data_IF_948062315647
#
_entry.id   IF_948062315647
#
_cell.length_a   1.000
_cell.length_b   1.000
_cell.length_c   1.000
_cell.angle_alpha   90.00
_cell.angle_beta   90.00
_cell.angle_gamma   90.00
#
_symmetry.space_group_name_H-M   'P 1'
#
loop_
_entity.id
_entity.type
_entity.pdbx_description
1 polymer ?
#
# COMPACT_ATOMS: atom_id res chain seq x y z
N UNK A 1 -72.30 38.96 16.40
CA UNK A 1 -73.78 38.73 14.84
C UNK A 1 -72.94 37.51 14.15
N UNK A 2 -74.20 37.21 13.45
CA UNK A 2 -73.36 35.66 12.78
C UNK A 2 -72.19 34.64 13.01
N UNK A 3 -72.53 33.36 12.70
CA UNK A 3 -72.89 32.53 12.17
C UNK A 3 -72.09 31.29 12.42
N UNK A 4 -72.86 29.77 12.38
CA UNK A 4 -73.93 29.28 12.61
C UNK A 4 -73.75 27.99 12.79
N UNK A 5 -74.70 27.37 13.18
CA UNK A 5 -75.20 25.74 13.34
C UNK A 5 -74.21 25.00 12.74
N UNK A 6 -74.38 23.20 13.63
CA UNK A 6 -73.50 22.60 13.03
C UNK A 6 -73.21 20.94 13.55
N UNK A 7 -73.88 20.53 14.09
CA UNK A 7 -74.08 19.10 14.52
C UNK A 7 -74.46 17.91 13.42
N UNK A 8 -73.83 17.03 13.37
CA UNK A 8 -74.78 15.42 13.56
C UNK A 8 -73.61 14.78 13.74
N UNK A 9 -73.93 14.11 15.05
CA UNK A 9 -73.42 12.12 15.20
C UNK A 9 -74.36 11.32 14.78
N UNK A 10 -73.92 10.00 14.10
CA UNK A 10 -74.36 8.99 14.94
C UNK A 10 -72.97 8.24 14.36
N UNK A 11 -72.13 7.14 15.87
CA UNK A 11 -73.05 5.85 16.00
C UNK A 11 -72.46 4.86 15.46
N UNK A 12 -71.72 3.83 16.54
CA UNK A 12 -71.25 2.54 15.69
C UNK A 12 -70.08 1.81 17.11
N UNK A 13 -70.85 1.94 18.31
CA UNK A 13 -70.28 0.84 19.20
C UNK A 13 -68.95 0.07 18.86
N UNK A 14 -67.79 0.22 19.79
CA UNK A 14 -67.69 -0.49 21.16
C UNK A 14 -67.16 -1.85 21.32
N UNK A 15 -66.13 -1.63 21.72
CA UNK A 15 -65.69 -3.15 22.47
C UNK A 15 -64.04 -2.81 23.52
N UNK A 16 -64.13 -3.03 24.49
CA UNK A 16 -63.05 -2.75 25.32
C UNK A 16 -61.92 -3.92 25.15
N UNK A 17 -60.35 -3.51 25.17
CA UNK A 17 -59.63 -3.77 26.70
C UNK A 17 -58.09 -3.30 26.73
N UNK A 18 -57.96 -2.43 27.68
CA UNK A 18 -56.76 -2.63 28.80
C UNK A 18 -55.30 -3.92 28.03
N UNK A 19 -54.27 -2.96 28.47
CA UNK A 19 -53.00 -3.04 27.78
C UNK A 19 -52.18 -2.33 28.53
N UNK A 20 -51.36 -2.63 29.11
CA UNK A 20 -49.92 -1.57 29.64
C UNK A 20 -48.95 -1.47 28.83
N UNK A 21 -48.13 -0.12 28.88
CA UNK A 21 -46.91 0.11 27.87
C UNK A 21 -45.49 -0.51 28.19
N UNK A 22 -44.69 -0.61 27.07
CA UNK A 22 -43.13 -1.12 27.24
C UNK A 22 -42.59 -1.64 26.74
N UNK A 23 -41.80 -1.49 25.52
CA UNK A 23 -41.23 -1.74 24.56
C UNK A 23 -40.32 -1.53 23.50
N UNK A 24 -39.06 -0.44 23.62
CA UNK A 24 -38.21 -0.29 22.98
C UNK A 24 -37.61 -1.20 22.67
N UNK A 25 -38.04 -1.89 21.30
CA UNK A 25 -36.96 -2.49 20.51
C UNK A 25 -36.98 -1.23 19.54
N UNK A 26 -34.82 -1.89 19.55
CA UNK A 26 -34.24 -0.90 18.86
C UNK A 26 -34.91 -1.72 17.33
N UNK A 27 -34.93 -0.58 16.59
CA UNK A 27 -34.29 -0.89 14.97
C UNK A 27 -33.56 -1.54 14.58
N UNK A 28 -33.43 -3.00 14.19
CA UNK A 28 -32.36 -3.69 13.63
C UNK A 28 -31.93 -2.63 12.36
N UNK A 29 -30.55 -2.16 12.07
CA UNK A 29 -30.29 -1.36 11.44
C UNK A 29 -29.90 -2.50 10.43
N UNK A 30 -30.22 -2.60 8.99
CA UNK A 30 -29.95 -3.61 7.83
C UNK A 30 -28.23 -3.68 8.30
N UNK A 31 -27.03 -4.68 8.47
CA UNK A 31 -26.09 -4.58 8.23
C UNK A 31 -25.85 -4.06 7.01
N UNK A 32 -24.45 -3.33 6.67
CA UNK A 32 -24.05 -3.45 5.07
C UNK A 32 -23.69 -4.38 4.77
N UNK A 33 -24.50 -4.89 3.82
CA UNK A 33 -24.33 -5.95 2.55
C UNK A 33 -22.75 -6.48 2.16
N UNK A 34 -22.22 -7.14 2.83
CA UNK A 34 -21.21 -7.67 2.39
C UNK A 34 -20.33 -8.22 1.26
N UNK A 35 -20.67 -7.07 0.21
CA UNK A 35 -20.56 -7.23 -1.15
C UNK A 35 -19.57 -8.52 -1.27
N UNK A 36 -20.04 -9.61 -1.55
CA UNK A 36 -18.93 -10.94 -1.33
C UNK A 36 -18.04 -10.21 -3.32
N UNK A 37 -16.64 -10.22 -2.74
CA UNK A 37 -15.98 -9.74 -3.37
C UNK A 37 -15.50 -9.86 -4.42
N UNK A 38 -15.90 -10.03 -5.91
CA UNK A 38 -15.63 -11.10 -7.09
C UNK A 38 -14.67 -11.49 -7.12
N UNK A 39 -14.39 -12.90 -7.12
CA UNK A 39 -13.58 -13.90 -6.63
C UNK A 39 -12.38 -13.51 -7.70
N UNK A 40 -11.23 -13.22 -7.44
CA UNK A 40 -10.09 -12.49 -8.13
C UNK A 40 -9.85 -13.75 -9.32
N UNK A 41 -9.76 -13.09 -10.84
CA UNK A 41 -9.39 -14.00 -11.53
C UNK A 41 -8.57 -15.24 -11.59
N UNK A 42 -8.47 -16.42 -12.16
CA UNK A 42 -7.52 -17.25 -12.04
C UNK A 42 -6.54 -16.89 -12.90
N UNK A 43 -4.73 -16.68 -11.98
CA UNK A 43 -4.21 -16.27 -13.06
C UNK A 43 -3.59 -17.46 -14.36
N UNK A 44 -3.78 -16.90 -15.72
CA UNK A 44 -3.57 -17.59 -16.89
C UNK A 44 -1.93 -17.33 -17.34
N UNK A 45 -1.33 -18.09 -17.90
CA UNK A 45 -0.38 -17.81 -18.77
C UNK A 45 0.14 -16.45 -19.78
N UNK A 46 0.83 -15.81 -19.35
CA UNK A 46 1.86 -14.58 -19.78
C UNK A 46 2.72 -14.97 -20.65
N UNK A 47 2.68 -14.47 -21.94
CA UNK A 47 3.62 -14.78 -22.76
C UNK A 47 4.80 -14.31 -22.74
N UNK A 48 5.04 -13.00 -21.95
CA UNK A 48 5.98 -12.51 -22.13
C UNK A 48 7.21 -12.83 -21.00
N UNK A 49 6.47 -13.82 -20.27
CA UNK A 49 7.66 -14.58 -19.23
C UNK A 49 7.86 -15.84 -20.18
N UNK A 50 7.31 -16.13 -20.89
CA UNK A 50 7.34 -17.75 -21.99
C UNK A 50 8.90 -18.07 -21.44
N UNK A 51 10.03 -17.17 -21.85
CA UNK A 51 11.04 -17.45 -22.31
C UNK A 51 11.82 -17.64 -21.11
N UNK A 52 11.67 -17.14 -20.15
CA UNK A 52 12.09 -17.56 -18.58
C UNK A 52 11.96 -19.37 -18.25
N UNK A 53 12.55 -20.10 -17.32
CA UNK A 53 12.64 -20.91 -17.10
C UNK A 53 11.71 -21.11 -15.41
N UNK A 54 11.62 -22.03 -14.82
CA UNK A 54 10.13 -21.77 -13.77
C UNK A 54 11.47 -21.18 -12.22
N UNK A 55 12.60 -21.53 -12.50
CA UNK A 55 13.77 -20.87 -11.60
C UNK A 55 14.36 -19.62 -11.94
N UNK A 56 14.32 -19.33 -13.17
CA UNK A 56 14.64 -18.01 -13.50
C UNK A 56 13.61 -17.18 -13.38
N UNK A 57 12.31 -17.92 -13.16
CA UNK A 57 11.16 -16.98 -13.19
C UNK A 57 11.36 -16.25 -11.26
N UNK A 58 11.48 -17.20 -10.80
CA UNK A 58 11.80 -17.10 -9.27
C UNK A 58 12.82 -16.32 -8.61
N UNK A 59 14.17 -15.84 -9.56
CA UNK A 59 14.78 -15.65 -9.20
C UNK A 59 14.51 -13.61 -9.48
N UNK A 60 14.37 -13.49 -11.25
CA UNK A 60 14.03 -12.65 -11.41
C UNK A 60 12.97 -11.73 -10.69
N UNK A 61 11.66 -12.26 -10.25
CA UNK A 61 10.69 -11.84 -8.91
C UNK A 61 11.57 -11.68 -7.39
N UNK A 62 12.37 -12.56 -7.14
CA UNK A 62 13.46 -12.34 -6.00
C UNK A 62 13.93 -10.71 -6.06
N UNK A 63 14.71 -10.67 -7.33
CA UNK A 63 15.39 -9.26 -7.64
C UNK A 63 14.80 -8.36 -7.90
N UNK A 64 13.40 -8.40 -8.20
CA UNK A 64 12.31 -7.16 -8.27
C UNK A 64 11.71 -6.93 -6.74
N UNK A 65 11.68 -7.84 -5.79
CA UNK A 65 11.16 -7.89 -4.76
C UNK A 65 12.16 -6.93 -3.61
N UNK A 66 13.53 -7.35 -4.16
CA UNK A 66 14.81 -6.66 -3.53
C UNK A 66 14.82 -5.42 -3.83
N UNK A 67 14.45 -5.23 -5.36
CA UNK A 67 14.73 -3.63 -5.75
C UNK A 67 13.47 -3.08 -5.08
N UNK A 68 12.39 -3.23 -5.08
CA UNK A 68 11.31 -2.49 -4.12
C UNK A 68 11.21 -2.14 -3.12
N UNK A 69 12.23 -3.29 -2.20
CA UNK A 69 12.51 -2.69 -0.58
C UNK A 69 13.35 -1.73 -0.71
N UNK A 70 14.05 -1.64 -1.80
CA UNK A 70 15.46 -0.43 -1.58
C UNK A 70 14.60 0.79 -2.04
N UNK A 71 13.82 1.13 -2.72
CA UNK A 71 12.91 1.71 -3.48
C UNK A 71 11.48 2.47 -2.46
N UNK A 72 11.29 1.47 -1.34
CA UNK A 72 10.14 1.79 -0.40
C UNK A 72 11.61 2.15 1.01
N UNK A 73 12.46 1.90 0.89
CA UNK A 73 13.38 2.45 1.75
C UNK A 73 13.66 3.92 1.50
N UNK A 74 14.02 4.60 0.32
CA UNK A 74 14.56 5.54 -0.63
C UNK A 74 13.29 6.56 0.09
N UNK A 75 12.35 6.20 -0.64
CA UNK A 75 10.58 7.08 -0.45
C UNK A 75 10.82 7.69 0.77
N UNK A 76 11.03 6.90 1.68
CA UNK A 76 10.48 7.01 3.61
C UNK A 76 11.04 7.88 3.76
N UNK A 77 12.87 7.65 3.31
CA UNK A 77 13.99 9.12 4.06
C UNK A 77 13.73 10.23 2.67
N UNK A 78 13.27 10.18 1.57
CA UNK A 78 12.64 11.90 1.07
C UNK A 78 11.64 12.26 1.37
N UNK A 79 10.60 11.15 2.22
CA UNK A 79 9.55 11.57 2.88
C UNK A 79 9.98 12.45 4.42
N UNK A 80 10.64 11.84 5.41
CA UNK A 80 10.93 11.91 6.56
C UNK A 80 11.99 13.31 6.18
N UNK A 81 12.03 13.66 4.72
CA UNK A 81 13.21 14.99 3.96
C UNK A 81 12.58 16.22 4.14
N UNK A 82 11.75 15.90 3.57
CA UNK A 82 10.56 16.36 2.59
C UNK A 82 9.75 17.15 4.19
N UNK A 83 9.87 16.12 5.02
CA UNK A 83 8.91 16.55 6.00
C UNK A 83 9.82 17.68 7.29
N UNK A 84 10.72 17.58 7.44
CA UNK A 84 11.79 18.30 8.03
C UNK A 84 11.97 19.78 7.13
N UNK A 85 11.69 19.54 5.80
CA UNK A 85 11.62 21.03 4.97
C UNK A 85 11.32 22.09 5.46
N UNK A 86 9.67 21.13 5.47
CA UNK A 86 8.41 21.52 5.47
C UNK A 86 8.38 22.32 7.30
N UNK A 87 8.88 21.39 8.11
CA UNK A 87 8.79 22.02 9.40
C UNK A 87 9.45 23.10 9.53
N UNK A 88 10.49 23.06 9.04
CA UNK A 88 11.86 23.58 9.22
C UNK A 88 11.77 25.69 8.70
N UNK A 89 10.95 25.63 7.81
CA UNK A 89 10.64 26.61 6.78
C UNK A 89 10.16 28.12 7.62
N UNK A 90 10.98 28.46 8.20
CA UNK A 90 10.76 29.83 9.33
C UNK A 90 11.33 29.81 10.65
N UNK A 91 11.83 28.84 11.31
CA UNK A 91 11.85 28.11 12.41
C UNK A 91 13.07 27.27 12.71
N UNK A 92 13.53 27.73 14.03
CA UNK A 92 14.56 26.48 14.83
C UNK A 92 14.14 24.92 14.89
N UNK A 93 15.34 24.07 14.28
CA UNK A 93 14.54 22.64 13.82
C UNK A 93 14.87 22.50 15.35
N UNK A 94 13.99 22.62 16.54
CA UNK A 94 14.38 21.72 17.71
C UNK A 94 14.23 20.61 17.48
N UNK A 95 14.97 19.29 18.38
CA UNK A 95 14.79 18.15 18.69
C UNK A 95 13.45 17.14 18.92
N UNK A 96 12.49 18.12 19.83
CA UNK A 96 11.36 17.79 19.72
C UNK A 96 10.13 17.21 18.94
N UNK A 97 10.26 18.23 17.82
CA UNK A 97 9.85 18.59 16.77
C UNK A 97 9.99 17.37 15.51
N UNK A 98 11.41 16.71 15.67
CA UNK A 98 11.59 15.93 15.08
C UNK A 98 11.52 14.41 15.30
N UNK A 99 10.50 13.86 16.76
CA UNK A 99 10.30 12.65 17.33
C UNK A 99 8.93 12.85 16.63
N UNK A 100 8.13 13.45 16.51
CA UNK A 100 6.74 12.46 15.88
C UNK A 100 6.83 12.69 14.56
N UNK A 101 7.73 13.17 13.28
CA UNK A 101 7.76 13.11 12.53
C UNK A 101 8.90 11.81 11.81
N UNK A 102 10.14 11.23 12.87
CA UNK A 102 10.61 9.85 12.74
C UNK A 102 10.18 8.61 13.49
N UNK A 103 8.69 9.14 14.13
CA UNK A 103 8.41 7.97 15.10
C UNK A 103 7.17 7.37 14.04
N UNK A 104 6.53 8.02 13.12
CA UNK A 104 5.95 7.14 11.86
C UNK A 104 6.13 6.05 12.07
N UNK A 105 7.44 5.37 11.65
CA UNK A 105 7.53 3.96 11.26
C UNK A 105 8.90 3.81 11.77
N UNK A 106 9.39 2.14 12.61
CA UNK A 106 10.16 1.96 13.07
C UNK A 106 11.50 1.80 11.56
N UNK A 107 11.94 2.75 11.31
CA UNK A 107 13.48 2.51 10.54
C UNK A 107 14.68 1.52 11.03
N UNK A 108 14.37 0.27 10.48
CA UNK A 108 15.02 -0.50 10.49
C UNK A 108 16.49 -0.61 9.97
N UNK A 109 17.47 -0.71 10.88
CA UNK A 109 18.79 -0.86 10.79
C UNK A 109 19.67 -1.05 9.97
N UNK A 110 20.02 -0.42 8.82
CA UNK A 110 20.78 -0.66 7.43
C UNK A 110 21.65 0.63 6.79
N UNK A 111 22.25 1.57 8.21
CA UNK A 111 22.91 2.45 7.25
C UNK A 111 23.97 2.24 6.13
N UNK A 112 24.04 2.95 5.01
CA UNK A 112 24.62 2.57 3.78
C UNK A 112 24.78 1.52 3.34
N UNK A 113 24.05 0.46 3.07
CA UNK A 113 24.61 -0.58 1.96
C UNK A 113 23.91 -0.59 0.64
N UNK A 114 23.41 0.22 0.37
CA UNK A 114 22.84 -0.10 -0.82
C UNK A 114 22.49 1.32 -1.62
N UNK A 115 23.64 1.36 -2.20
CA UNK A 115 24.00 2.73 -3.29
C UNK A 115 23.37 2.33 -4.77
N UNK A 116 23.23 1.07 -5.18
CA UNK A 116 22.75 1.06 -6.54
C UNK A 116 21.53 0.45 -6.75
N UNK A 117 20.93 1.12 -7.11
CA UNK A 117 18.83 0.77 -7.51
C UNK A 117 19.71 0.19 -8.94
N UNK A 118 19.96 -1.00 -9.39
CA UNK A 118 20.32 -1.63 -10.52
C UNK A 118 19.08 -0.94 -11.07
N UNK A 119 18.55 -0.47 -12.83
CA UNK A 119 17.67 -0.33 -13.54
C UNK A 119 17.49 -1.83 -14.27
N UNK A 120 16.02 -1.99 -13.89
CA UNK A 120 15.51 -3.54 -15.05
C UNK A 120 15.65 -3.03 -15.67
N UNK A 121 16.13 -3.61 -17.33
CA UNK A 121 16.22 -2.98 -18.67
C UNK A 121 15.02 -2.47 -19.34
N UNK A 122 13.64 -2.74 -18.66
CA UNK A 122 12.39 -1.98 -19.18
C UNK A 122 11.80 -0.84 -18.15
N UNK A 123 12.49 -0.42 -16.93
CA UNK A 123 11.76 0.44 -15.79
C UNK A 123 13.00 1.53 -16.20
N UNK A 124 12.25 3.18 -16.29
CA UNK A 124 13.14 3.93 -16.22
C UNK A 124 14.24 4.00 -15.46
N UNK A 125 15.52 4.69 -15.52
CA UNK A 125 16.59 4.98 -14.42
C UNK A 125 15.46 5.85 -13.28
N UNK A 126 16.21 5.48 -11.96
CA UNK A 126 15.84 6.54 -11.28
C UNK A 126 16.56 7.80 -10.91
N UNK A 127 16.53 8.75 -10.38
CA UNK A 127 17.10 10.09 -10.06
C UNK A 127 18.40 9.91 -9.72
N UNK A 128 19.49 10.48 -9.20
CA UNK A 128 20.65 10.58 -8.50
C UNK A 128 20.24 11.08 -6.97
N UNK A 129 19.61 9.94 -6.07
CA UNK A 129 18.94 10.13 -4.67
C UNK A 129 20.21 10.46 -4.09
N UNK A 130 21.62 10.27 -4.20
CA UNK A 130 22.65 10.76 -4.04
C UNK A 130 23.06 12.27 -4.06
N UNK A 131 23.07 12.46 -4.45
CA UNK A 131 23.05 14.09 -5.08
C UNK A 131 22.16 15.14 -4.50
N UNK A 132 20.70 14.46 -4.30
CA UNK A 132 19.87 14.92 -3.75
C UNK A 132 19.84 14.97 -2.52
N UNK A 133 20.39 13.91 -1.89
CA UNK A 133 20.47 13.58 0.04
C UNK A 133 21.85 14.71 0.13
N UNK A 134 22.60 14.60 -0.53
CA UNK A 134 24.19 14.92 0.07
C UNK A 134 24.05 16.83 -0.40
N UNK A 135 22.98 17.66 -1.03
CA UNK A 135 22.68 18.92 -0.76
C UNK A 135 22.31 19.31 0.19
N UNK A 136 22.97 20.03 1.00
CA UNK A 136 23.21 21.18 1.69
C UNK A 136 22.44 22.62 1.67
N UNK A 137 21.35 22.84 2.14
CA UNK A 137 20.66 24.51 1.82
C UNK A 137 20.60 25.06 3.24
N UNK A 138 20.94 26.26 3.29
CA UNK A 138 21.07 27.34 4.29
C UNK A 138 19.72 27.55 4.83
N UNK A 139 19.09 27.28 5.68
CA UNK A 139 17.96 27.40 6.75
C UNK A 139 17.63 28.47 6.70
N UNK A 140 18.29 29.82 6.67
CA UNK A 140 18.15 31.66 6.54
C UNK A 140 17.56 31.83 4.91
N UNK A 141 17.82 31.04 3.63
CA UNK A 141 17.77 30.93 2.42
C UNK A 141 16.57 30.22 1.89
N UNK A 142 15.12 31.49 1.99
CA UNK A 142 13.43 30.50 1.13
C UNK A 142 13.80 30.00 0.24
N UNK A 143 14.64 30.79 -0.97
CA UNK A 143 14.43 30.17 -2.26
C UNK A 143 15.65 29.02 -2.56
N UNK A 144 16.67 28.74 -1.54
CA UNK A 144 16.91 27.38 -1.84
C UNK A 144 16.23 26.28 -1.46
N UNK A 145 15.24 27.19 0.04
CA UNK A 145 14.26 25.75 0.72
C UNK A 145 13.71 25.61 -0.54
N UNK A 146 12.53 26.36 -0.83
CA UNK A 146 11.22 26.03 -2.04
C UNK A 146 12.36 25.34 -2.94
N UNK A 147 13.33 25.93 -3.58
CA UNK A 147 14.06 24.59 -4.63
C UNK A 147 14.44 23.51 -4.24
N UNK A 148 14.69 23.28 -2.60
CA UNK A 148 14.50 21.70 -2.25
C UNK A 148 14.10 21.14 -1.85
N UNK A 149 12.23 21.85 -1.69
CA UNK A 149 11.35 21.19 -1.19
C UNK A 149 10.63 20.59 -2.46
N UNK A 150 10.78 21.52 -3.74
CA UNK A 150 10.19 21.09 -5.10
C UNK A 150 11.01 19.74 -5.26
N UNK A 151 12.46 19.55 -5.66
CA UNK A 151 13.42 18.23 -6.01
C UNK A 151 12.80 17.61 -4.79
N UNK A 152 12.64 17.24 -3.68
CA UNK A 152 12.54 16.53 -3.03
C UNK A 152 11.15 15.84 -3.01
N UNK A 153 10.33 16.52 -3.86
CA UNK A 153 8.45 16.05 -4.27
C UNK A 153 9.01 15.70 -5.68
N UNK A 154 9.40 16.30 -6.11
CA UNK A 154 9.72 15.94 -7.86
C UNK A 154 10.27 14.00 -7.49
N UNK A 155 11.69 14.07 -6.62
CA UNK A 155 11.96 13.00 -6.58
C UNK A 155 11.37 11.37 -5.99
N UNK A 156 10.25 12.03 -4.74
CA UNK A 156 9.36 11.22 -4.33
C UNK A 156 8.31 10.81 -4.96
N UNK A 157 7.89 11.59 -5.88
CA UNK A 157 6.58 11.20 -7.00
C UNK A 157 7.49 9.90 -8.00
N UNK A 158 8.64 10.08 -8.07
CA UNK A 158 9.31 9.57 -9.17
C UNK A 158 9.70 8.13 -8.60
N UNK A 159 9.99 7.91 -7.30
CA UNK A 159 9.99 6.65 -6.44
C UNK A 159 8.62 6.25 -6.78
N UNK A 160 8.00 7.46 -6.06
CA UNK A 160 6.42 6.35 -6.30
C UNK A 160 5.79 5.62 -7.38
N UNK A 161 5.95 6.26 -8.63
CA UNK A 161 5.75 5.75 -10.31
C UNK A 161 6.66 4.27 -10.17
N UNK A 162 8.02 4.37 -9.95
CA UNK A 162 8.46 3.26 -10.01
C UNK A 162 8.09 1.96 -9.52
N UNK A 163 7.99 2.29 -7.93
CA UNK A 163 7.73 1.57 -7.01
C UNK A 163 6.03 0.98 -7.59
N UNK A 164 5.51 1.43 -7.95
CA UNK A 164 4.15 1.10 -8.43
C UNK A 164 3.90 0.53 -9.87
N UNK A 165 5.13 -0.14 -10.92
CA UNK A 165 5.92 -0.63 -11.76
C UNK A 165 6.51 -1.78 -11.12
N UNK A 166 7.50 -1.62 -10.47
CA UNK A 166 7.87 -2.98 -9.66
C UNK A 166 6.97 -3.89 -9.16
N UNK A 167 5.25 -3.16 -8.62
CA UNK A 167 4.35 -3.83 -7.97
C UNK A 167 3.22 -4.85 -8.76
N UNK A 168 3.58 -3.91 -10.27
CA UNK A 168 2.65 -4.33 -11.58
C UNK A 168 3.85 -5.89 -11.79
N UNK A 169 5.05 -5.48 -12.26
CA UNK A 169 5.74 -7.00 -12.88
C UNK A 169 5.60 -7.34 -11.47
N UNK A 170 5.96 -7.67 -10.04
CA UNK A 170 5.79 -8.70 -9.22
C UNK A 170 4.39 -9.48 -9.01
N UNK A 171 3.46 -8.56 -9.46
CA UNK A 171 2.11 -9.42 -9.39
C UNK A 171 2.12 -10.30 -10.25
N UNK A 172 2.28 -9.63 -11.62
CA UNK A 172 2.67 -10.38 -13.26
C UNK A 172 3.51 -11.28 -13.17
N UNK A 173 4.70 -11.70 -12.55
CA UNK A 173 5.50 -12.80 -12.29
C UNK A 173 5.16 -13.87 -11.17
N UNK A 174 4.80 -13.31 -10.18
CA UNK A 174 3.75 -14.02 -9.49
C UNK A 174 2.51 -14.93 -10.01
N UNK A 175 1.60 -13.89 -10.74
CA UNK A 175 0.61 -15.06 -11.49
C UNK A 175 1.13 -15.99 -12.74
N UNK A 176 2.14 -15.83 -13.39
CA UNK A 176 2.73 -16.66 -14.66
C UNK A 176 2.74 -18.07 -13.39
N UNK A 177 3.66 -17.53 -11.86
CA UNK A 177 4.42 -18.84 -11.22
C UNK A 177 2.68 -19.56 -10.68
N UNK A 178 2.03 -19.08 -10.42
CA UNK A 178 0.48 -19.80 -10.50
C UNK A 178 0.39 -20.22 -11.19
N UNK A 179 0.09 -19.52 -13.02
CA UNK A 179 -0.33 -20.72 -13.66
C UNK A 179 0.28 -21.56 -13.82
N UNK A 180 1.61 -21.77 -14.08
CA UNK A 180 2.85 -22.79 -14.29
C UNK A 180 2.83 -23.53 -13.09
N UNK A 181 2.71 -23.58 -11.85
CA UNK A 181 2.02 -24.52 -10.88
C UNK A 181 0.68 -25.21 -10.97
N UNK A 182 -0.24 -24.27 -11.55
CA UNK A 182 -1.57 -25.05 -11.51
C UNK A 182 -1.72 -26.32 -12.72
N UNK A 183 -0.66 -25.94 -14.02
CA UNK A 183 -0.68 -27.12 -15.10
C UNK A 183 0.18 -27.72 -14.61
N UNK A 184 1.12 -27.78 -13.68
CA UNK A 184 2.68 -28.52 -13.66
C UNK A 184 2.75 -28.10 -11.88
N UNK A 185 1.70 -29.01 -10.82
CA UNK A 185 2.17 -29.30 -9.64
C UNK A 185 3.37 -29.51 -9.18
N UNK A 186 3.71 -30.88 -9.64
CA UNK A 186 5.00 -31.34 -9.28
C UNK A 186 6.39 -30.00 -8.99
N UNK A 187 6.12 -28.76 -9.87
CA UNK A 187 7.37 -27.67 -9.72
C UNK A 187 7.60 -27.08 -8.90
N UNK A 188 6.23 -27.29 -7.76
CA UNK A 188 6.46 -26.88 -6.28
C UNK A 188 7.48 -27.47 -5.42
N UNK A 189 7.70 -28.38 -6.32
CA UNK A 189 8.61 -29.96 -5.31
C UNK A 189 10.21 -28.83 -5.56
N UNK A 190 10.01 -28.68 -6.83
CA UNK A 190 11.84 -27.82 -6.65
C UNK A 190 12.17 -26.84 -6.12
N UNK A 191 10.80 -25.86 -5.34
CA UNK A 191 11.53 -24.85 -4.23
C UNK A 191 11.87 -24.99 -3.27
N UNK A 192 11.27 -26.31 -2.67
CA UNK A 192 11.48 -26.80 -1.14
C UNK A 192 13.13 -26.84 -1.13
N UNK A 193 13.84 -26.76 -0.30
CA UNK A 193 15.19 -27.00 0.31
C UNK A 193 15.23 -28.52 0.72
N UNK A 194 15.36 -29.36 -0.62
CA UNK A 194 15.92 -31.21 0.09
C UNK A 194 17.16 -30.36 0.74
N UNK A 195 17.12 -31.39 1.79
CA UNK A 195 17.84 -31.26 3.37
C UNK A 195 19.02 -32.21 2.20
N UNK A 196 20.71 -31.39 1.99
CA UNK A 196 21.84 -32.57 1.87
C UNK A 196 21.94 -33.62 2.56
N UNK A 197 21.77 -33.64 3.48
CA UNK A 197 21.53 -35.27 4.52
C UNK A 197 20.56 -36.57 4.24
N UNK A 198 19.73 -35.94 2.91
CA UNK A 198 18.86 -37.15 2.85
C UNK A 198 19.67 -37.19 1.01
N UNK A 199 20.14 -36.44 0.82
CA UNK A 199 20.68 -36.92 -0.80
C UNK A 199 21.99 -38.25 -0.85
N UNK A 200 22.82 -37.89 0.42
CA UNK A 200 24.15 -39.03 0.58
C UNK A 200 23.85 -40.31 1.39
N UNK A 201 22.20 -40.19 1.69
CA UNK A 201 21.90 -41.22 2.43
C UNK A 201 20.88 -42.78 1.19
N UNK A 202 21.15 -41.99 -0.06
CA UNK A 202 20.57 -43.02 -1.22
C UNK A 202 21.82 -43.31 -2.22
N UNK A 203 23.01 -43.56 -1.95
CA UNK A 203 24.07 -43.93 -2.44
C UNK A 203 25.04 -44.80 -2.11
#
# INVERSE_FOLDING_TARGET
MTADTGRPSPSGTATSSRGVPGGLALAERPAPDRRKGAARPVPTRNADYAHLSVDALREYRRALTAEENKVSYWRRILQARLDVVQAGSGRDLVQEHLRPLLTSERVGAGRQALVEVLPVDDIPPLPSLGELWDRRVDPGDAAQQEGLEQDLRLAEAQLSSYRNALHRRIGEATGELIARYREQPSLCLTALPLDPRRANASA
#
